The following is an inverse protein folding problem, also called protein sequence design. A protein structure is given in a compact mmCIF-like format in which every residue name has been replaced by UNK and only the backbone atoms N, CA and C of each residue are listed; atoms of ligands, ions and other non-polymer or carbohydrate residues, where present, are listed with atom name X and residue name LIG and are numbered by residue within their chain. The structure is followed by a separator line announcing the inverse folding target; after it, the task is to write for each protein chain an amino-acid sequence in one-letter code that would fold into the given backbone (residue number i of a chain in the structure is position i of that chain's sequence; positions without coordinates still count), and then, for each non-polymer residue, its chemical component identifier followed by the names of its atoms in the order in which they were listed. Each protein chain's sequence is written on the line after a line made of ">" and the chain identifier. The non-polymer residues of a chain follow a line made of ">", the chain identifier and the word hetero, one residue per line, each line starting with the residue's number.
data_IF_184047503953
#
_entry.id   IF_184047503953
#
_cell.length_a   1.000
_cell.length_b   1.000
_cell.length_c   1.000
_cell.angle_alpha   90.00
_cell.angle_beta   90.00
_cell.angle_gamma   90.00
#
_symmetry.space_group_name_H-M   'P 1'
#
loop_
_entity.id
_entity.type
_entity.pdbx_description
1 polymer ?
#
# COMPACT_ATOMS: atom_id res chain seq x y z
N UNK A 1 4.37 -20.85 -9.08
CA UNK A 1 3.91 -18.85 -9.33
C UNK A 1 3.60 -18.71 -7.73
N UNK A 2 3.98 -17.49 -7.31
CA UNK A 2 3.89 -17.08 -5.94
C UNK A 2 2.86 -16.33 -6.19
N UNK A 3 1.62 -16.63 -5.07
CA UNK A 3 0.43 -16.05 -5.40
C UNK A 3 0.67 -14.46 -5.06
N UNK A 4 0.02 -14.09 -5.58
CA UNK A 4 0.08 -12.48 -5.10
C UNK A 4 -1.03 -12.26 -4.17
N UNK A 5 -0.71 -11.01 -3.57
CA UNK A 5 -1.25 -10.26 -2.27
C UNK A 5 -2.82 -9.84 -2.87
N UNK A 6 -3.74 -10.62 -2.50
CA UNK A 6 -5.29 -9.86 -2.73
C UNK A 6 -5.49 -8.89 -2.40
N UNK A 7 -5.98 -8.12 -2.60
CA UNK A 7 -6.69 -6.98 -2.66
C UNK A 7 -7.17 -6.13 -0.75
N UNK A 8 -7.76 -7.73 -0.58
CA UNK A 8 -8.26 -7.60 1.02
C UNK A 8 -7.15 -7.93 2.04
N UNK A 9 -5.81 -8.46 1.73
CA UNK A 9 -4.92 -9.15 2.46
C UNK A 9 -4.00 -7.57 2.59
N UNK A 10 -4.12 -6.47 1.13
CA UNK A 10 -3.82 -5.45 1.50
C UNK A 10 -4.17 -4.76 2.73
N UNK A 11 -5.21 -4.25 2.28
CA UNK A 11 -6.19 -3.47 3.53
C UNK A 11 -6.06 -3.75 4.88
N UNK A 12 -6.11 -5.12 5.01
CA UNK A 12 -5.61 -5.42 6.59
C UNK A 12 -4.66 -4.93 6.65
N UNK A 13 -3.52 -5.33 5.96
CA UNK A 13 -1.97 -4.79 6.17
C UNK A 13 -1.82 -3.39 6.44
N UNK A 14 -2.84 -2.37 5.64
CA UNK A 14 -2.34 -1.27 5.90
C UNK A 14 -3.60 -0.75 7.08
N UNK A 15 -4.35 -1.29 7.88
CA UNK A 15 -5.69 -1.62 8.71
C UNK A 15 -4.28 -1.75 9.88
N UNK A 16 -3.76 -2.72 9.94
CA UNK A 16 -2.89 -3.02 11.12
C UNK A 16 -1.39 -2.18 11.56
N UNK A 17 -1.27 -1.66 10.14
CA UNK A 17 -0.35 -0.73 10.42
C UNK A 17 -0.40 0.97 10.69
N UNK A 18 -1.66 0.99 10.10
CA UNK A 18 -2.10 2.64 10.39
C UNK A 18 -3.39 2.79 10.84
N UNK A 19 -3.90 1.82 11.23
CA UNK A 19 -5.40 1.77 11.55
C UNK A 19 -6.32 2.12 10.81
N UNK A 20 -7.89 1.79 11.21
CA UNK A 20 -8.77 1.98 10.06
C UNK A 20 -8.62 3.49 9.63
N UNK A 21 -8.94 4.33 10.21
CA UNK A 21 -9.02 5.57 10.14
C UNK A 21 -8.29 6.27 9.09
N UNK A 22 -7.08 6.28 9.59
CA UNK A 22 -5.68 7.16 9.17
C UNK A 22 -5.03 5.89 8.10
N UNK A 23 -4.94 5.11 8.07
CA UNK A 23 -4.98 3.76 7.03
C UNK A 23 -5.87 4.32 5.74
N UNK A 24 -7.03 4.73 5.70
CA UNK A 24 -8.00 5.22 4.83
C UNK A 24 -7.60 6.72 4.04
N UNK A 25 -6.95 6.97 4.66
CA UNK A 25 -6.38 8.76 4.41
C UNK A 25 -5.01 8.50 3.83
N UNK A 26 -3.96 7.74 4.07
CA UNK A 26 -3.02 6.92 3.46
C UNK A 26 -3.27 7.02 2.38
N UNK A 27 -4.17 5.75 2.30
CA UNK A 27 -4.56 5.20 0.60
C UNK A 27 -5.14 6.40 -0.27
N UNK A 28 -5.78 7.28 0.40
CA UNK A 28 -6.49 8.07 -0.59
C UNK A 28 -5.62 9.59 -1.18
N UNK A 29 -4.76 9.77 -0.11
CA UNK A 29 -3.92 11.28 0.00
C UNK A 29 -1.98 10.84 -0.08
N UNK A 30 -1.90 10.04 0.34
CA UNK A 30 -0.51 9.83 0.49
C UNK A 30 0.08 9.41 -1.07
N UNK A 31 0.93 10.55 -1.87
CA UNK A 31 1.42 9.96 -3.07
C UNK A 31 2.33 9.51 -2.80
N UNK A 32 2.35 8.24 -3.70
CA UNK A 32 3.85 7.19 -3.34
C UNK A 32 4.94 8.18 -4.24
N UNK A 33 6.06 7.99 -3.20
CA UNK A 33 6.90 7.98 -4.34
C UNK A 33 7.56 7.88 -5.70
N UNK A 34 7.18 5.80 -5.89
CA UNK A 34 7.70 5.28 -7.20
C UNK A 34 6.85 5.44 -7.72
N UNK A 35 5.49 5.95 -8.05
CA UNK A 35 4.51 5.51 -8.85
C UNK A 35 3.75 7.24 -9.55
N UNK A 36 4.75 7.91 -9.53
CA UNK A 36 4.76 8.93 -10.79
C UNK A 36 3.57 9.97 -10.49
N UNK A 37 3.39 10.42 -8.83
CA UNK A 37 2.72 11.08 -8.64
C UNK A 37 0.85 10.67 -8.23
N UNK A 38 1.01 9.42 -8.50
CA UNK A 38 -0.06 8.46 -7.97
C UNK A 38 -0.72 8.21 -6.41
N UNK A 39 -1.56 8.29 -5.79
CA UNK A 39 -1.60 7.40 -4.20
C UNK A 39 -1.80 6.11 -4.77
N UNK A 40 -1.74 5.56 -3.43
CA UNK A 40 -2.03 4.00 -3.19
C UNK A 40 -3.28 3.46 -4.05
N UNK A 41 -4.84 4.27 -3.35
CA UNK A 41 -5.73 4.00 -4.28
C UNK A 41 -5.47 4.06 -5.87
N UNK A 42 -5.02 5.15 -6.29
CA UNK A 42 -4.89 5.37 -7.65
C UNK A 42 -4.32 4.61 -8.41
N UNK A 43 -3.30 4.00 -7.90
CA UNK A 43 -2.32 2.62 -8.10
C UNK A 43 -3.06 1.57 -8.16
N UNK A 44 -3.57 1.03 -7.30
CA UNK A 44 -4.40 -0.09 -7.57
C UNK A 44 -5.78 0.05 -8.43
N UNK A 45 -6.58 0.92 -8.56
CA UNK A 45 -7.50 1.27 -9.40
C UNK A 45 -6.65 1.27 -11.06
N UNK A 46 -5.44 1.56 -11.14
CA UNK A 46 -4.47 0.92 -12.50
C UNK A 46 -4.34 -0.07 -12.81
N UNK A 47 -4.26 -0.96 -11.83
CA UNK A 47 -4.23 -2.57 -11.85
C UNK A 47 -3.08 -3.19 -11.23
N UNK A 48 -2.08 -2.34 -10.58
CA UNK A 48 -0.92 -1.99 -9.57
C UNK A 48 -0.98 -3.44 -9.20
N UNK A 49 -0.39 -4.62 -8.96
CA UNK A 49 -0.26 -5.60 -7.66
C UNK A 49 -0.41 -4.88 -6.51
N UNK A 50 -0.96 -5.38 -4.92
CA UNK A 50 -1.19 -4.54 -4.22
C UNK A 50 -0.33 -4.85 -3.30
N UNK A 51 0.76 -5.71 -3.62
CA UNK A 51 1.91 -6.46 -3.20
C UNK A 51 2.67 -5.26 -3.41
N UNK A 52 3.37 -4.46 -4.41
CA UNK A 52 3.83 -3.47 -4.97
C UNK A 52 3.30 -2.34 -4.17
N UNK A 53 2.26 -1.93 -4.13
CA UNK A 53 1.67 -1.08 -3.90
C UNK A 53 2.11 -1.16 -1.98
N UNK A 54 1.76 -2.50 -1.45
CA UNK A 54 2.23 -1.96 -0.63
C UNK A 54 3.81 -1.58 0.01
N UNK A 55 4.37 -2.05 -0.94
CA UNK A 55 6.33 -2.35 -0.67
C UNK A 55 6.45 -1.21 -0.63
N UNK A 56 5.94 -0.06 -1.54
CA UNK A 56 6.17 1.41 -1.85
C UNK A 56 5.50 2.10 -0.84
N UNK A 57 4.33 1.93 0.44
CA UNK A 57 4.01 1.90 1.50
C UNK A 57 4.94 2.10 2.51
N UNK A 58 4.98 1.32 2.84
CA UNK A 58 6.73 0.81 3.70
C UNK A 58 7.66 0.96 3.19
N UNK A 59 8.44 2.06 2.18
CA UNK A 59 9.25 2.62 1.79
C UNK A 59 8.87 3.99 2.18
N UNK A 60 8.04 4.63 2.01
CA UNK A 60 7.87 5.86 2.27
C UNK A 60 7.40 5.94 3.64
N UNK A 61 6.93 5.34 4.32
CA UNK A 61 6.74 5.39 5.82
C UNK A 61 7.83 4.76 6.77
N UNK A 62 8.96 4.30 5.97
CA UNK A 62 9.85 3.68 6.90
C UNK A 62 9.76 2.41 7.63
N UNK A 63 9.21 1.61 7.30
CA UNK A 63 8.45 0.63 7.90
C UNK A 63 10.02 -0.54 7.59
N UNK A 64 9.85 -1.60 8.39
CA UNK A 64 11.11 -2.33 8.75
C UNK A 64 11.11 -3.45 7.77
N UNK A 65 11.74 -3.52 7.26
CA UNK A 65 12.07 -5.01 5.80
C UNK A 65 11.36 -6.03 6.56
N UNK A 66 11.58 -6.48 8.20
CA UNK A 66 10.76 -7.69 8.42
C UNK A 66 9.78 -7.67 8.49
N UNK A 67 8.88 -6.32 8.44
CA UNK A 67 7.50 -6.38 8.84
C UNK A 67 6.56 -6.59 7.34
N UNK A 68 6.93 -6.01 5.83
CA UNK A 68 6.83 -6.07 4.74
C UNK A 68 5.73 -7.24 4.01
#
# INVERSE_FOLDING_TARGET
>A
MLAGVRLTEFNERVVLRFGSTYGASVLADHVLTGFGGRTAAQAIEDGVDPRDVWRALCVDFDVPRDQW
#
